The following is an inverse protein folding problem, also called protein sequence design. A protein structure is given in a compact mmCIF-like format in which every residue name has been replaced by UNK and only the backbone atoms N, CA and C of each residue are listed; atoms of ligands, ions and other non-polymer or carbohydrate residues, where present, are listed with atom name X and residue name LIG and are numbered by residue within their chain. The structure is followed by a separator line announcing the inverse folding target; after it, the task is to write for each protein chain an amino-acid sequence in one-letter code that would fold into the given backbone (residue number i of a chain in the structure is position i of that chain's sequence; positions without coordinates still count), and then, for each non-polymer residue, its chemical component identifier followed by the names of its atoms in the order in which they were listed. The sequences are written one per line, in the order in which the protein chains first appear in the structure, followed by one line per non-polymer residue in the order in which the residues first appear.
data_IF_283718821454
#
_entry.id   IF_283718821454
#
_cell.length_a   1.000
_cell.length_b   1.000
_cell.length_c   1.000
_cell.angle_alpha   90.00
_cell.angle_beta   90.00
_cell.angle_gamma   90.00
#
_symmetry.space_group_name_H-M   'P 1'
#
loop_
_entity.id
_entity.type
_entity.pdbx_description
1 polymer ?
#
# COMPACT_ATOMS: atom_id res chain seq x y z
N UNK A 1 -14.35 3.84 -6.69
CA UNK A 1 -13.44 3.11 -5.72
C UNK A 1 -11.91 3.68 -5.57
N UNK A 2 -11.87 4.72 -4.07
CA UNK A 2 -10.11 5.49 -4.13
C UNK A 2 -8.99 4.04 -3.51
N UNK A 3 -9.29 3.86 -2.73
CA UNK A 3 -8.18 2.77 -2.43
C UNK A 3 -7.88 1.51 -3.37
N UNK A 4 -8.94 1.14 -4.49
CA UNK A 4 -8.59 0.64 -4.93
C UNK A 4 -7.90 0.73 -6.11
N UNK A 5 -7.87 2.04 -6.10
CA UNK A 5 -6.51 2.72 -7.18
C UNK A 5 -5.61 2.77 -6.77
N UNK A 6 -5.72 3.16 -5.29
CA UNK A 6 -4.13 3.34 -4.64
C UNK A 6 -3.27 2.21 -4.55
N UNK A 7 -3.66 0.99 -4.43
CA UNK A 7 -3.43 -0.20 -4.11
C UNK A 7 -3.23 -0.68 -5.83
N UNK A 8 -3.76 -0.25 -6.41
CA UNK A 8 -3.36 -0.65 -8.18
C UNK A 8 -1.77 0.33 -8.57
N UNK A 9 -2.16 1.12 -7.89
CA UNK A 9 -0.83 2.14 -8.47
C UNK A 9 -0.08 1.81 -7.38
N UNK A 10 0.11 1.30 -6.10
CA UNK A 10 1.43 0.57 -4.97
C UNK A 10 1.97 -0.38 -6.09
N UNK A 11 0.87 -1.70 -6.68
CA UNK A 11 1.61 -2.64 -7.14
C UNK A 11 2.08 -2.43 -8.50
N UNK A 12 1.80 -1.57 -8.80
CA UNK A 12 2.63 -1.11 -10.13
C UNK A 12 4.10 -0.19 -9.93
N UNK A 13 3.89 0.44 -9.19
CA UNK A 13 4.89 0.86 -9.05
C UNK A 13 5.97 0.25 -8.29
N UNK A 14 5.54 -0.75 -7.35
CA UNK A 14 6.12 -1.71 -6.58
C UNK A 14 7.41 -2.31 -8.17
N UNK A 15 6.64 -3.05 -9.05
CA UNK A 15 7.37 -3.82 -10.18
C UNK A 15 8.02 -2.81 -10.49
N UNK A 16 7.74 -1.55 -11.43
CA UNK A 16 8.67 -0.55 -11.60
C UNK A 16 9.88 0.06 -10.72
N UNK A 17 9.50 0.25 -9.66
CA UNK A 17 11.37 0.28 -8.49
C UNK A 17 12.02 -1.34 -8.27
N UNK A 18 11.57 -2.72 -8.76
CA UNK A 18 12.08 -3.67 -8.53
C UNK A 18 12.81 -3.72 -10.02
N UNK A 19 12.42 -2.81 -10.87
CA UNK A 19 12.91 -2.86 -12.50
C UNK A 19 13.89 -2.14 -12.68
N UNK A 20 13.97 -0.99 -11.40
CA UNK A 20 14.98 0.07 -11.45
C UNK A 20 14.54 1.37 -12.81
N UNK A 21 13.33 1.33 -12.83
CA UNK A 21 12.67 1.91 -13.21
C UNK A 21 12.50 3.65 -12.93
N UNK A 22 13.52 4.75 -13.41
CA UNK A 22 13.19 6.32 -13.25
C UNK A 22 11.93 6.62 -12.88
N UNK A 23 11.73 7.51 -11.47
CA UNK A 23 10.30 7.71 -10.89
C UNK A 23 9.68 7.08 -9.96
N UNK A 24 10.01 5.75 -9.95
CA UNK A 24 9.03 4.72 -9.34
C UNK A 24 9.23 5.10 -7.97
N UNK A 25 10.30 5.52 -7.40
CA UNK A 25 10.41 5.09 -5.63
C UNK A 25 9.65 6.43 -5.34
N UNK A 26 9.76 7.77 -5.75
CA UNK A 26 9.00 9.16 -5.25
C UNK A 26 7.60 8.90 -5.49
N UNK A 27 6.99 8.58 -6.58
CA UNK A 27 5.85 8.62 -6.65
C UNK A 27 4.94 7.60 -5.69
N UNK A 28 5.83 6.21 -5.74
CA UNK A 28 5.29 5.15 -4.62
C UNK A 28 5.44 5.17 -2.44
N UNK A 29 6.18 6.53 -2.29
CA UNK A 29 6.02 7.13 -1.05
C UNK A 29 5.05 8.07 -0.88
N UNK A 30 4.46 8.47 -2.18
CA UNK A 30 3.34 9.49 -2.30
C UNK A 30 1.95 8.48 -2.21
N UNK A 31 2.09 7.91 -3.03
CA UNK A 31 1.12 6.43 -2.56
C UNK A 31 0.63 5.96 -1.24
N UNK A 32 1.80 6.00 -0.37
CA UNK A 32 1.91 5.29 0.72
C UNK A 32 1.48 6.21 1.71
N UNK A 33 1.73 7.03 1.68
CA UNK A 33 1.63 8.89 2.44
C UNK A 33 -0.25 9.18 1.90
N UNK A 34 -0.68 8.48 0.81
CA UNK A 34 -1.83 9.00 0.52
C UNK A 34 -2.76 8.01 1.25
N UNK A 35 -2.37 6.49 1.52
CA UNK A 35 -2.98 5.73 2.00
C UNK A 35 -3.21 6.33 3.59
N UNK A 36 -2.10 6.47 4.18
CA UNK A 36 -1.49 6.88 5.75
C UNK A 36 -2.94 7.77 5.49
N UNK A 37 -3.08 8.92 4.96
CA UNK A 37 -3.66 10.22 5.15
C UNK A 37 -4.64 9.52 5.02
N UNK A 38 -5.63 8.44 4.14
CA UNK A 38 -7.13 7.66 4.38
C UNK A 38 -7.35 6.99 5.46
N UNK A 39 -6.57 6.23 5.91
CA UNK A 39 -6.51 5.87 7.10
C UNK A 39 -6.73 6.37 8.31
N UNK A 40 -6.06 8.00 9.02
CA UNK A 40 -6.15 8.19 9.50
C UNK A 40 -7.54 9.25 9.30
N UNK A 41 -7.75 9.48 8.44
CA UNK A 41 -8.68 10.66 8.15
C UNK A 41 -10.34 9.66 8.38
N UNK A 42 -10.33 8.71 7.93
CA UNK A 42 -11.69 7.48 8.07
C UNK A 42 -11.77 6.38 8.91
N UNK A 43 -11.15 6.24 9.83
CA UNK A 43 -10.78 5.54 10.97
C UNK A 43 -11.81 4.23 10.90
N UNK A 44 -13.50 4.38 11.10
CA UNK A 44 -14.46 4.11 10.71
C UNK A 44 -14.50 3.21 9.37
N UNK A 45 -14.12 3.43 8.69
CA UNK A 45 -14.06 2.86 7.38
C UNK A 45 -13.15 2.12 6.90
N UNK A 46 -11.74 2.02 7.81
CA UNK A 46 -10.68 1.33 7.59
C UNK A 46 -10.81 -0.31 8.56
N UNK A 47 -10.40 -1.17 7.97
CA UNK A 47 -10.58 -2.43 8.86
C UNK A 47 -9.66 -2.80 9.30
N UNK A 48 -9.64 -3.00 11.17
CA UNK A 48 -8.58 -3.64 11.93
C UNK A 48 -7.25 -3.79 11.80
N UNK A 49 -7.30 -4.78 10.74
CA UNK A 49 -6.12 -5.81 10.47
C UNK A 49 -5.29 -4.70 9.06
N UNK A 50 -6.14 -3.45 8.96
CA UNK A 50 -5.46 -2.71 7.76
C UNK A 50 -4.67 -1.43 8.82
N UNK A 51 -5.46 -1.17 10.03
CA UNK A 51 -4.63 -0.29 11.14
C UNK A 51 -3.66 -0.73 11.60
N UNK A 52 -3.92 -2.31 12.02
CA UNK A 52 -2.49 -3.04 12.98
C UNK A 52 -1.49 -3.10 12.03
N UNK A 53 -1.59 -2.68 10.68
CA UNK A 53 -0.40 -2.73 9.64
C UNK A 53 1.16 -1.56 9.93
N UNK A 54 1.63 -1.89 9.93
CA UNK A 54 3.37 -1.48 10.30
C UNK A 54 3.71 0.27 9.03
N UNK A 55 2.54 0.45 8.36
CA UNK A 55 2.83 1.58 7.44
C UNK A 55 4.13 2.64 7.90
N UNK A 56 3.76 3.02 8.72
CA UNK A 56 4.95 4.50 9.01
C UNK A 56 6.70 3.38 8.89
N UNK A 57 6.26 2.15 9.81
CA UNK A 57 7.81 1.49 8.90
C UNK A 57 8.08 1.18 7.89
N UNK A 58 6.93 0.81 6.75
CA UNK A 58 6.92 0.84 5.34
C UNK A 58 7.36 2.09 4.88
N UNK A 59 7.13 3.21 5.91
CA UNK A 59 7.46 4.36 4.94
C UNK A 59 8.60 4.90 5.31
N UNK A 60 9.20 4.63 6.46
CA UNK A 60 10.55 5.23 6.80
C UNK A 60 11.46 3.86 6.02
N UNK A 61 11.58 2.88 6.02
CA UNK A 61 11.74 1.57 4.85
C UNK A 61 12.01 2.26 3.58
N UNK A 62 11.20 2.76 2.88
CA UNK A 62 11.01 3.93 1.83
C UNK A 62 11.60 4.95 1.76
N UNK A 63 12.26 5.84 3.12
CA UNK A 63 12.91 7.03 2.97
C UNK A 63 14.37 6.86 2.88
N UNK A 64 14.56 5.44 3.35
CA UNK A 64 16.31 5.41 3.88
C UNK A 64 16.75 5.82 2.68
N UNK A 65 17.99 6.13 2.83
CA UNK A 65 18.96 7.12 1.82
C UNK A 65 19.48 5.97 0.59
N UNK A 66 19.76 4.86 0.60
CA UNK A 66 20.24 3.54 0.53
C UNK A 66 18.99 1.99 0.59
N UNK A 67 17.73 2.69 0.16
CA UNK A 67 16.86 1.56 0.31
C UNK A 67 16.62 0.85 -1.12
N UNK A 68 17.17 -0.33 -1.16
CA UNK A 68 17.20 -1.13 -2.27
C UNK A 68 16.12 -1.59 -2.36
N UNK A 69 15.08 -1.71 -3.63
CA UNK A 69 14.06 -2.06 -4.13
C UNK A 69 14.03 -3.49 -3.56
N UNK A 70 14.47 -4.46 -3.95
CA UNK A 70 14.40 -5.78 -3.47
C UNK A 70 14.37 -5.93 -1.96
N UNK A 71 15.39 -5.02 -1.12
CA UNK A 71 15.06 -5.56 0.40
C UNK A 71 14.06 -4.82 1.28
N UNK A 72 13.31 -3.54 0.63
CA UNK A 72 12.61 -3.58 1.14
C UNK A 72 10.82 -4.22 0.46
N UNK A 73 10.50 -4.41 -0.46
CA UNK A 73 9.27 -4.96 -1.25
C UNK A 73 9.14 -6.40 -0.72
N UNK A 74 10.46 -7.44 -0.31
CA UNK A 74 10.41 -8.42 0.23
C UNK A 74 10.69 -8.50 1.76
N UNK A 75 10.39 -7.46 2.45
CA UNK A 75 10.75 -7.44 4.01
C UNK A 75 9.23 -7.63 4.31
N UNK A 76 9.91 -8.33 5.66
CA UNK A 76 8.19 -9.12 6.04
C UNK A 76 7.17 -7.97 6.40
N UNK A 77 7.52 -7.21 6.70
CA UNK A 77 6.52 -5.72 7.40
C UNK A 77 6.04 -5.35 5.43
N UNK A 78 6.44 -4.86 4.69
CA UNK A 78 6.23 -4.64 3.24
C UNK A 78 4.99 -6.11 2.82
N UNK A 79 5.35 -6.87 2.73
CA UNK A 79 4.36 -8.33 2.66
C UNK A 79 3.42 -8.33 3.41
N UNK A 80 3.17 -8.13 4.53
CA UNK A 80 2.03 -7.94 5.59
C UNK A 80 0.91 -6.38 5.57
N UNK A 81 1.71 -5.06 4.87
CA UNK A 81 0.94 -4.53 4.91
C UNK A 81 0.41 -5.23 3.39
N UNK A 82 1.28 -4.76 2.58
CA UNK A 82 0.51 -5.43 1.06
C UNK A 82 -0.55 -6.22 1.27
N UNK A 83 -0.85 -7.68 2.09
CA UNK A 83 -1.38 -8.98 2.23
C UNK A 83 -3.07 -7.80 2.94
N UNK A 84 -2.97 -7.15 3.88
CA UNK A 84 -3.91 -6.52 4.25
C UNK A 84 -4.83 -5.80 3.50
N UNK A 85 -4.06 -4.92 2.65
CA UNK A 85 -4.72 -3.92 1.92
C UNK A 85 -5.12 -4.65 0.75
N UNK A 86 -4.97 -5.51 0.29
CA UNK A 86 -5.11 -6.93 -0.61
C UNK A 86 -6.38 -7.40 -0.35
N UNK A 87 -6.68 -7.75 1.35
CA UNK A 87 -7.80 -8.46 1.82
C UNK A 87 -8.72 -7.24 2.19
N UNK A 88 -8.87 -6.05 2.30
CA UNK A 88 -9.15 -5.33 2.31
C UNK A 88 -10.46 -5.08 1.05
N UNK A 89 -9.45 -4.62 -0.14
CA UNK A 89 -9.94 -4.61 -1.88
C UNK A 89 -10.61 -5.70 -2.08
N UNK A 90 -10.61 -7.21 -1.58
CA UNK A 90 -11.22 -8.19 -1.71
C UNK A 90 -12.68 -7.92 -0.62
N UNK A 91 -12.26 -7.44 0.68
CA UNK A 91 -13.88 -7.27 1.55
C UNK A 91 -14.83 -6.44 0.92
N UNK A 92 -14.24 -5.44 -0.01
CA UNK A 92 -15.08 -4.51 -0.73
C UNK A 92 -15.69 -5.08 -1.87
N UNK A 93 -14.81 -5.87 -2.49
CA UNK A 93 -15.73 -6.20 -3.77
C UNK A 93 -16.82 -7.46 -3.39
N UNK A 94 -16.31 -8.23 -2.05
CA UNK A 94 -17.64 -9.33 -1.64
C UNK A 94 -18.39 -8.36 -0.74
N UNK A 95 -18.36 -7.19 -0.87
CA UNK A 95 -19.85 -6.86 -0.11
C UNK A 95 -20.51 -5.51 -0.93
N UNK A 96 -20.03 -5.77 -2.10
CA UNK A 96 -20.69 -4.81 -3.16
C UNK A 96 -22.30 -5.51 -3.95
N UNK A 97 -23.39 -5.32 -3.20
CA UNK A 97 -24.33 -6.04 -3.82
C UNK A 97 -24.31 -6.50 -5.05
N UNK A 98 -24.29 -8.03 -5.73
CA UNK A 98 -24.37 -8.59 -6.92
C UNK A 98 -25.53 -7.75 -7.86
N UNK A 99 -24.76 -6.85 -8.62
CA UNK A 99 -25.31 -5.93 -9.86
C UNK A 99 -26.48 -6.73 -10.54
N UNK A 100 -27.45 -6.83 -10.35
CA UNK A 100 -28.66 -7.59 -11.04
C UNK A 100 -28.14 -7.52 -12.79
#
# INVERSE_FOLDING_TARGET
DVVVRLIKQWQSLEEAWLLDADGALPALRQTLSLLLTLADNYPGAVPDFVRDCPLPEVASALAAADAKSADVCFSPVWLQCKLAFTQWVFALWMAAPAMP
#
